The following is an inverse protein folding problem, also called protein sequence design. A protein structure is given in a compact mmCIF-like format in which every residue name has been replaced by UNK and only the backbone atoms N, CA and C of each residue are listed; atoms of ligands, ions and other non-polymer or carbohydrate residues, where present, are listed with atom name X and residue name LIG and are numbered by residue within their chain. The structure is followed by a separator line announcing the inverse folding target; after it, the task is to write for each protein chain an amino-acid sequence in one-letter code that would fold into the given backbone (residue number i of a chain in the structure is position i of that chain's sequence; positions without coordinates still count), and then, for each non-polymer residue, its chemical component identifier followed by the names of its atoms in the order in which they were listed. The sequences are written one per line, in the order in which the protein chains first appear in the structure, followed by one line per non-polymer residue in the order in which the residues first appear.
data_IF_042395703586
#
_entry.id   IF_042395703586
#
_cell.length_a   1.000
_cell.length_b   1.000
_cell.length_c   1.000
_cell.angle_alpha   90.00
_cell.angle_beta   90.00
_cell.angle_gamma   90.00
#
_symmetry.space_group_name_H-M   'P 1'
#
loop_
_entity.id
_entity.type
_entity.pdbx_description
1 polymer ?
#
# COMPACT_ATOMS: atom_id res chain seq x y z
N UNK A 1 -17.38 12.22 -2.85
CA UNK A 1 -16.23 11.15 -1.79
C UNK A 1 -14.88 11.39 -2.06
N UNK A 2 -14.07 11.38 -0.72
CA UNK A 2 -13.15 11.84 -0.73
C UNK A 2 -12.10 11.31 -0.80
N UNK A 3 -12.46 9.53 -0.99
CA UNK A 3 -11.31 9.08 -2.15
C UNK A 3 -11.27 9.09 -3.01
N UNK A 4 -12.39 9.41 -3.98
CA UNK A 4 -12.30 9.49 -5.72
C UNK A 4 -11.49 11.38 -5.42
N UNK A 5 -11.87 12.27 -4.70
CA UNK A 5 -10.85 13.45 -4.65
C UNK A 5 -8.93 13.25 -4.13
N UNK A 6 -9.07 12.06 -3.07
CA UNK A 6 -7.05 12.00 -3.23
C UNK A 6 -6.93 11.52 -3.97
N UNK A 7 -7.38 10.28 -5.02
CA UNK A 7 -7.23 9.78 -5.68
C UNK A 7 -6.96 10.49 -7.38
N UNK A 8 -7.74 11.47 -7.31
CA UNK A 8 -7.88 12.60 -8.37
C UNK A 8 -6.40 13.69 -8.14
N UNK A 9 -6.21 13.83 -7.50
CA UNK A 9 -5.22 14.94 -6.50
C UNK A 9 -4.19 14.04 -7.07
N UNK A 10 -3.67 13.23 -6.32
CA UNK A 10 -2.03 12.55 -6.81
C UNK A 10 -2.58 11.15 -7.19
N UNK A 11 -1.92 10.94 -8.42
CA UNK A 11 -1.75 10.26 -9.11
C UNK A 11 -0.56 8.81 -8.53
N UNK A 12 -1.22 8.08 -7.73
CA UNK A 12 -0.46 7.06 -7.19
C UNK A 12 0.44 6.01 -8.12
N UNK A 13 0.39 6.15 -9.69
CA UNK A 13 1.05 5.77 -10.11
C UNK A 13 2.46 6.45 -10.52
N UNK A 14 2.50 8.17 -10.07
CA UNK A 14 4.06 8.67 -10.22
C UNK A 14 4.16 9.16 -9.47
N UNK A 15 3.36 9.08 -7.97
CA UNK A 15 3.68 9.92 -6.52
C UNK A 15 4.78 9.32 -5.99
N UNK A 16 5.69 10.23 -5.03
CA UNK A 16 6.35 9.36 -4.40
C UNK A 16 5.67 8.96 -3.12
N UNK A 17 6.49 7.71 -2.78
CA UNK A 17 6.08 6.54 -2.01
C UNK A 17 7.30 6.92 -0.92
N UNK A 18 6.84 6.62 0.48
CA UNK A 18 7.47 6.67 1.13
C UNK A 18 6.95 5.76 1.77
N UNK A 19 7.73 5.61 3.33
CA UNK A 19 7.39 4.04 3.89
C UNK A 19 7.65 4.47 5.63
N UNK A 20 6.84 4.22 6.45
CA UNK A 20 6.99 4.38 8.35
C UNK A 20 8.14 3.63 8.42
N UNK A 21 8.40 4.68 9.30
CA UNK A 21 10.11 3.79 10.16
C UNK A 21 9.43 2.46 10.67
N UNK A 22 8.41 2.42 11.12
CA UNK A 22 8.12 0.89 12.19
C UNK A 22 7.62 -0.24 10.94
N UNK A 23 7.17 0.23 9.78
CA UNK A 23 7.36 -0.80 8.62
C UNK A 23 8.96 -1.19 8.16
N UNK A 24 9.84 -0.11 8.20
CA UNK A 24 11.24 -0.15 7.45
C UNK A 24 11.75 -1.27 9.28
N UNK A 25 11.46 -1.22 9.97
CA UNK A 25 11.86 -1.92 10.98
C UNK A 25 11.54 -3.35 11.13
N UNK A 26 10.13 -3.81 10.77
CA UNK A 26 9.58 -4.86 10.54
C UNK A 26 10.27 -5.31 9.31
N UNK A 27 10.41 -4.82 8.27
CA UNK A 27 11.06 -5.36 7.19
C UNK A 27 12.38 -6.64 7.26
N UNK A 28 13.04 -6.02 8.17
CA UNK A 28 13.86 -7.16 8.29
C UNK A 28 13.75 -8.84 9.03
N UNK A 29 12.52 -8.03 10.29
CA UNK A 29 12.30 -9.16 10.86
C UNK A 29 10.97 -10.19 10.35
N UNK A 30 10.54 -9.77 8.75
CA UNK A 30 9.20 -10.30 8.81
C UNK A 30 10.23 -10.60 7.12
N UNK A 31 11.20 -10.27 6.29
CA UNK A 31 11.97 -10.44 5.22
C UNK A 31 10.64 -9.83 3.80
N UNK A 32 9.98 -8.68 4.48
CA UNK A 32 9.25 -7.97 3.50
C UNK A 32 9.75 -7.29 2.43
N UNK A 33 9.24 -7.46 0.84
CA UNK A 33 9.58 -7.11 -0.29
C UNK A 33 8.96 -5.71 -0.64
N UNK A 34 9.86 -4.67 -0.28
CA UNK A 34 9.64 -3.10 -0.45
C UNK A 34 9.29 -3.07 -1.70
N UNK A 35 9.85 -3.86 -2.77
CA UNK A 35 9.57 -3.54 -4.15
C UNK A 35 7.89 -4.00 -4.15
N UNK A 36 7.73 -4.78 -3.84
CA UNK A 36 6.27 -5.60 -4.00
C UNK A 36 4.94 -4.41 -3.57
N UNK A 37 5.82 -4.45 -2.36
CA UNK A 37 4.98 -3.38 -1.40
C UNK A 37 4.37 -1.97 -2.38
N UNK A 38 5.46 -1.58 -2.72
CA UNK A 38 5.54 -0.23 -3.27
C UNK A 38 4.58 -0.38 -4.81
N UNK A 39 4.62 -1.88 -5.55
CA UNK A 39 4.25 -1.88 -6.90
C UNK A 39 2.28 -2.18 -6.68
N UNK A 40 2.07 -2.82 -4.96
CA UNK A 40 0.96 -2.93 -4.48
C UNK A 40 0.42 -1.58 -4.26
N UNK A 41 1.14 -0.48 -3.56
CA UNK A 41 0.86 0.57 -3.80
C UNK A 41 0.31 1.64 -4.70
N UNK A 42 1.13 1.07 -5.85
CA UNK A 42 0.79 1.68 -6.97
C UNK A 42 -0.21 1.11 -8.05
N UNK A 43 -0.55 -0.04 -7.83
CA UNK A 43 -1.43 -0.68 -8.59
C UNK A 43 -1.82 -2.04 -7.98
N UNK A 44 -2.24 -2.01 -7.11
CA UNK A 44 -2.94 -2.77 -6.73
C UNK A 44 -4.39 -2.40 -6.44
N UNK A 45 -5.43 -3.74 -6.16
CA UNK A 45 -6.85 -3.36 -5.91
C UNK A 45 -7.32 -2.57 -4.80
N UNK A 46 -8.03 -1.53 -4.61
CA UNK A 46 -8.70 -1.11 -3.68
C UNK A 46 -9.09 -1.85 -2.64
N UNK A 47 -8.90 -2.48 -1.67
CA UNK A 47 -9.66 -3.12 -0.46
C UNK A 47 -10.28 -2.23 0.59
N UNK A 48 -11.91 -2.10 0.55
CA UNK A 48 -12.39 -1.07 1.15
C UNK A 48 -12.91 -1.50 3.41
N UNK A 49 -12.90 -2.63 3.02
CA UNK A 49 -12.99 -3.27 4.20
C UNK A 49 -11.96 -3.51 5.84
N UNK A 50 -11.09 -2.58 5.24
CA UNK A 50 -10.10 -2.35 6.06
C UNK A 50 -9.33 -0.42 6.34
N UNK A 51 -9.93 0.36 5.07
CA UNK A 51 -9.83 1.39 5.33
C UNK A 51 -11.10 2.50 6.45
N UNK A 52 -10.07 2.55 7.24
CA UNK A 52 -11.23 3.02 8.34
C UNK A 52 -10.80 4.44 8.54
N UNK A 53 -9.97 5.59 8.27
CA UNK A 53 -10.10 6.94 8.25
C UNK A 53 -9.91 7.45 6.81
N UNK A 54 -10.56 8.80 6.62
CA UNK A 54 -10.91 9.08 5.34
C UNK A 54 -9.31 9.62 4.63
N UNK A 55 -8.08 9.25 5.03
CA UNK A 55 -7.41 9.71 3.86
C UNK A 55 -6.18 8.64 4.37
N UNK A 56 -6.97 7.59 4.71
CA UNK A 56 -6.18 6.15 4.45
C UNK A 56 -7.02 4.89 3.77
N UNK A 57 -5.84 4.57 3.09
CA UNK A 57 -6.16 3.04 1.94
C UNK A 57 -5.91 2.21 1.99
N UNK A 58 -6.75 0.64 1.49
CA UNK A 58 -5.88 -0.12 1.07
C UNK A 58 -6.05 -0.87 0.15
N UNK A 59 -4.48 -1.23 -0.24
CA UNK A 59 -4.60 -2.24 -1.56
C UNK A 59 -3.95 -3.32 -1.39
N UNK A 60 -4.61 -4.15 -2.54
CA UNK A 60 -3.89 -5.72 -2.28
C UNK A 60 -3.73 -5.96 -4.19
N UNK A 61 -2.63 -6.83 -4.01
CA UNK A 61 -1.99 -6.98 -4.95
C UNK A 61 -1.47 -9.01 -5.40
N UNK A 62 -2.30 -9.85 -5.63
CA UNK A 62 -1.86 -11.31 -5.73
C UNK A 62 -0.38 -10.92 -7.08
N UNK A 63 0.72 -11.40 -6.60
CA UNK A 63 2.00 -12.00 -7.47
C UNK A 63 2.13 -13.47 -7.55
N UNK A 64 1.88 -14.01 -8.86
CA UNK A 64 1.62 -14.87 -9.34
C UNK A 64 2.78 -16.17 -8.96
N UNK A 65 3.94 -15.55 -9.31
CA UNK A 65 5.13 -15.72 -9.13
C UNK A 65 5.40 -16.66 -8.03
N UNK A 66 5.29 -16.03 -6.95
CA UNK A 66 5.63 -16.54 -5.71
C UNK A 66 4.32 -16.97 -4.56
N UNK A 67 2.89 -16.39 -5.52
CA UNK A 67 1.70 -17.37 -5.08
C UNK A 67 1.61 -16.93 -3.43
N UNK A 68 1.87 -15.11 -3.19
CA UNK A 68 1.89 -14.30 -2.61
C UNK A 68 0.83 -12.97 -2.91
N UNK A 69 -0.22 -12.67 -1.94
CA UNK A 69 -0.42 -11.61 -1.89
C UNK A 69 -0.46 -10.54 -0.80
N UNK A 70 0.29 -9.13 -1.17
CA UNK A 70 0.38 -8.11 -0.54
C UNK A 70 -0.53 -7.57 0.01
N UNK A 71 -0.59 -7.31 1.18
CA UNK A 71 -2.09 -6.22 1.32
C UNK A 71 -1.26 -4.44 2.16
N UNK A 72 -1.42 -4.04 1.51
CA UNK A 72 -0.19 -2.63 1.97
C UNK A 72 -1.49 -1.20 2.26
N UNK A 73 -1.74 -0.94 3.48
CA UNK A 73 -2.39 0.47 4.04
C UNK A 73 -1.43 1.83 4.15
N UNK A 74 -1.84 2.57 3.16
CA UNK A 74 -1.38 3.89 2.62
C UNK A 74 -2.12 5.15 3.50
N UNK A 75 -1.07 6.14 3.72
CA UNK A 75 -1.79 7.39 4.17
C UNK A 75 -1.58 8.22 2.91
N UNK A 76 -2.54 8.75 2.17
CA UNK A 76 -2.35 9.96 1.27
C UNK A 76 -1.80 11.22 2.22
N UNK A 77 -1.07 11.74 1.45
CA UNK A 77 -0.85 13.07 2.12
C UNK A 77 -0.92 14.38 0.88
N UNK A 78 -0.30 15.03 0.67
CA UNK A 78 -0.76 16.21 -0.04
C UNK A 78 0.24 16.26 -1.42
N UNK A 79 1.43 15.32 -1.24
CA UNK A 79 2.24 15.45 -2.60
C UNK A 79 3.24 14.07 -2.77
N UNK A 80 2.71 13.02 -1.68
CA UNK A 80 2.70 11.99 -1.69
C UNK A 80 2.28 10.68 -1.25
N UNK A 81 2.52 9.64 -1.34
CA UNK A 81 2.14 8.69 -0.58
C UNK A 81 3.04 8.17 0.74
N UNK A 82 2.37 7.31 2.04
CA UNK A 82 3.12 7.00 2.89
C UNK A 82 2.33 5.63 3.05
N UNK A 83 3.44 4.38 3.00
CA UNK A 83 3.27 3.58 3.45
C UNK A 83 3.00 3.23 5.15
N UNK A 84 1.94 3.03 5.65
CA UNK A 84 2.17 2.79 7.29
C UNK A 84 2.31 1.61 7.50
N UNK A 85 1.70 0.22 6.83
CA UNK A 85 1.90 -0.83 6.89
C UNK A 85 1.36 -1.96 6.00
N UNK A 86 2.33 -2.92 6.03
CA UNK A 86 1.74 -4.03 4.74
C UNK A 86 1.71 -5.37 5.27
N UNK A 87 1.10 -6.57 4.82
CA UNK A 87 1.97 -7.67 5.08
C UNK A 87 1.41 -8.50 3.92
N UNK A 88 2.31 -9.85 3.83
CA UNK A 88 2.25 -10.82 2.50
C UNK A 88 0.93 -11.98 2.91
N UNK A 89 0.41 -12.41 2.28
CA UNK A 89 -0.53 -13.61 2.38
C UNK A 89 -0.42 -14.87 1.91
N UNK A 90 0.04 -15.70 2.13
CA UNK A 90 0.20 -17.06 1.04
C UNK A 90 -0.90 -17.20 0.64
N UNK A 91 -0.93 -17.41 -1.09
CA UNK A 91 -2.02 -17.64 -1.94
C UNK A 91 -2.93 -16.55 -2.19
N UNK A 92 -3.90 -16.52 -2.77
CA UNK A 92 -4.70 -15.43 -3.06
C UNK A 92 -5.52 -14.64 -1.65
#
# INVERSE_FOLDING_TARGET
MWIGELAKKLDRKKAEITFDPHLLERQEYWNLDLDKIEETARTGKIFDETCEEPNKLCFQRYFGKENITYTVIVRYHNNFIEVKTAWPKKGK
#
